data_IF_634328085416
#
_entry.id   IF_634328085416
#
_cell.length_a   1.000
_cell.length_b   1.000
_cell.length_c   1.000
_cell.angle_alpha   90.00
_cell.angle_beta   90.00
_cell.angle_gamma   90.00
#
_symmetry.space_group_name_H-M   'P 1'
#
loop_
_entity.id
_entity.type
_entity.pdbx_description
1 polymer ?
#
# COMPACT_ATOMS: atom_id res chain seq x y z
N UNK A 1 23.91 19.61 -2.78
CA UNK A 1 24.78 19.18 -2.30
C UNK A 1 24.53 18.64 -0.62
N UNK A 2 24.13 19.65 -0.11
CA UNK A 2 23.77 19.10 1.57
C UNK A 2 23.09 17.67 1.62
N UNK A 3 21.85 17.83 0.65
CA UNK A 3 20.30 16.60 0.82
C UNK A 3 21.42 15.86 0.18
N UNK A 4 22.36 15.43 -0.83
CA UNK A 4 22.90 14.42 -1.51
C UNK A 4 23.76 14.03 -0.28
N UNK A 5 24.30 14.85 0.25
CA UNK A 5 25.59 13.80 1.55
C UNK A 5 24.52 13.48 2.19
N UNK A 6 23.37 13.56 3.06
CA UNK A 6 22.91 13.21 3.81
C UNK A 6 22.36 12.03 3.44
N UNK A 7 22.08 11.89 1.78
CA UNK A 7 21.19 10.76 0.95
C UNK A 7 22.47 9.59 1.20
N UNK A 8 23.18 10.13 1.04
CA UNK A 8 24.75 9.28 0.59
C UNK A 8 25.15 8.17 1.89
N UNK A 9 24.99 9.17 3.02
CA UNK A 9 24.81 8.55 4.79
C UNK A 9 24.06 7.81 5.04
N UNK A 10 22.62 7.78 4.41
CA UNK A 10 21.62 6.94 4.38
C UNK A 10 21.62 6.13 3.82
N UNK A 11 22.11 6.22 2.52
CA UNK A 11 22.08 4.81 1.63
C UNK A 11 23.20 3.99 2.15
N UNK A 12 24.48 4.17 2.64
CA UNK A 12 25.29 3.52 3.53
C UNK A 12 24.48 3.18 4.64
N UNK A 13 23.53 3.34 5.16
CA UNK A 13 22.92 2.71 6.36
C UNK A 13 22.09 1.54 5.69
N UNK A 14 21.34 2.10 4.61
CA UNK A 14 20.29 0.73 3.82
C UNK A 14 21.11 -0.07 3.73
N UNK A 15 22.32 0.05 3.12
CA UNK A 15 23.22 -0.93 2.05
C UNK A 15 24.01 -1.56 3.34
N UNK A 16 24.31 -1.14 4.69
CA UNK A 16 24.52 -1.75 5.33
C UNK A 16 23.43 -3.43 5.88
N UNK A 17 22.90 -2.73 6.08
CA UNK A 17 21.01 -3.97 6.45
C UNK A 17 21.26 -4.74 5.07
N UNK A 18 21.14 -4.12 3.98
CA UNK A 18 20.87 -4.67 2.68
C UNK A 18 22.02 -5.82 2.37
N UNK A 19 23.31 -5.25 2.60
CA UNK A 19 24.34 -5.88 2.65
C UNK A 19 24.24 -7.19 3.92
N UNK A 20 24.04 -6.88 4.92
CA UNK A 20 23.53 -8.30 5.86
C UNK A 20 22.59 -9.15 5.30
N UNK A 21 21.40 -8.61 4.64
CA UNK A 21 20.73 -9.52 3.69
C UNK A 21 21.47 -10.35 2.53
N UNK A 22 22.23 -9.80 1.99
CA UNK A 22 22.74 -10.68 0.88
C UNK A 22 23.72 -11.62 1.45
N UNK A 23 24.47 -11.07 2.13
CA UNK A 23 25.52 -12.25 2.88
C UNK A 23 24.66 -13.36 3.67
N UNK A 24 23.75 -13.43 3.80
CA UNK A 24 22.51 -14.46 4.32
C UNK A 24 22.33 -15.38 3.35
N UNK A 25 22.06 -14.79 2.51
CA UNK A 25 21.48 -15.56 1.04
C UNK A 25 22.56 -15.87 0.20
N UNK A 26 23.71 -15.57 0.19
CA UNK A 26 25.07 -15.80 -0.83
C UNK A 26 24.94 -14.84 -1.90
N UNK A 27 24.27 -13.72 -1.92
CA UNK A 27 24.44 -12.77 -3.18
C UNK A 27 25.56 -11.83 -3.46
N UNK A 28 26.25 -11.93 -2.28
CA UNK A 28 27.58 -10.65 -2.53
C UNK A 28 28.67 -10.82 -3.61
N UNK A 29 28.47 -12.67 -4.18
CA UNK A 29 29.21 -12.59 -4.89
C UNK A 29 28.94 -11.94 -6.40
N UNK A 30 27.59 -12.42 -6.19
CA UNK A 30 27.22 -11.77 -7.60
C UNK A 30 27.46 -10.10 -8.46
N UNK A 31 27.05 -9.10 -6.80
CA UNK A 31 27.53 -8.28 -7.31
C UNK A 31 28.81 -8.18 -7.55
N UNK A 32 29.62 -8.67 -6.59
CA UNK A 32 31.41 -8.58 -7.11
C UNK A 32 31.82 -9.14 -8.24
N UNK A 33 30.79 -10.09 -9.15
CA UNK A 33 30.97 -10.39 -10.41
C UNK A 33 31.01 -9.07 -11.54
N UNK A 34 29.90 -8.18 -11.15
CA UNK A 34 30.41 -6.79 -11.84
C UNK A 34 31.91 -6.04 -12.07
N UNK A 35 32.72 -6.32 -11.14
CA UNK A 35 34.39 -6.23 -11.50
C UNK A 35 35.29 -7.43 -11.47
N UNK A 36 34.61 -8.32 -12.04
CA UNK A 36 35.01 -10.19 -12.90
C UNK A 36 35.89 -10.59 -11.23
N UNK A 37 35.43 -10.28 -10.37
CA UNK A 37 35.54 -11.46 -8.97
C UNK A 37 34.34 -12.11 -8.58
N UNK A 38 34.99 -13.03 -7.61
CA UNK A 38 33.75 -13.97 -6.83
C UNK A 38 34.10 -13.47 -4.98
N UNK A 39 35.03 -12.67 -5.00
CA UNK A 39 35.43 -12.58 -3.92
C UNK A 39 33.79 -11.62 -2.73
N UNK A 40 33.17 -12.49 -2.15
CA UNK A 40 32.30 -11.99 -1.33
C UNK A 40 32.48 -10.31 -0.62
N UNK A 41 33.83 -10.15 0.59
CA UNK A 41 34.24 -8.83 0.30
C UNK A 41 34.57 -7.71 -0.31
N UNK A 42 34.98 -8.10 -1.72
CA UNK A 42 34.52 -6.79 -2.85
C UNK A 42 33.44 -7.06 -3.22
N UNK A 43 32.55 -8.02 -3.19
CA UNK A 43 31.11 -7.69 -3.86
C UNK A 43 30.50 -6.45 -1.93
N UNK A 44 30.35 -6.75 -1.38
CA UNK A 44 30.14 -5.84 -0.18
C UNK A 44 30.49 -4.33 -0.42
N UNK A 45 31.69 -4.57 -0.75
CA UNK A 45 32.14 -3.04 -0.65
C UNK A 45 31.79 -2.18 -1.89
N UNK A 46 31.63 -3.00 -3.05
CA UNK A 46 31.26 -2.32 -4.04
C UNK A 46 29.77 -1.94 -4.22
N UNK A 47 28.63 -3.40 -3.08
CA UNK A 47 27.48 -2.61 -2.59
C UNK A 47 27.37 -1.78 -2.09
N UNK A 48 27.87 -1.29 -0.79
CA UNK A 48 28.06 -0.06 0.09
C UNK A 48 28.12 1.38 -1.00
N UNK A 49 29.22 1.28 -1.91
CA UNK A 49 29.27 2.34 -2.50
C UNK A 49 28.53 2.74 -3.55
N UNK A 50 27.40 1.64 -4.52
CA UNK A 50 26.47 2.12 -5.20
C UNK A 50 25.31 1.90 -4.06
N UNK A 51 25.36 2.04 -2.77
CA UNK A 51 24.24 2.22 -2.19
C UNK A 51 24.52 3.46 -1.24
N UNK A 52 25.58 4.34 -1.58
CA UNK A 52 25.68 5.40 -0.89
C UNK A 52 25.40 6.68 -2.88
N UNK A 53 25.82 5.87 -3.52
CA UNK A 53 25.08 6.29 -4.55
C UNK A 53 23.82 6.82 -5.09
N UNK A 54 23.18 5.84 -5.29
CA UNK A 54 21.51 5.41 -5.10
C UNK A 54 21.23 6.29 -3.71
N UNK A 55 21.54 6.40 -2.38
CA UNK A 55 20.88 6.73 -1.42
C UNK A 55 21.55 8.60 -1.66
N UNK A 56 22.05 8.94 -2.56
CA UNK A 56 22.53 10.07 -2.49
C UNK A 56 21.73 10.53 -3.73
N UNK A 57 20.79 10.13 -4.79
CA UNK A 57 19.69 10.17 -5.37
C UNK A 57 18.73 10.54 -4.57
N UNK A 58 18.42 9.52 -3.65
CA UNK A 58 16.93 9.31 -2.86
C UNK A 58 17.42 10.74 -1.92
N UNK A 59 18.10 11.08 -1.55
CA UNK A 59 18.58 12.90 -0.47
C UNK A 59 18.19 13.91 -1.90
N UNK A 60 18.22 13.70 -2.75
CA UNK A 60 17.67 14.53 -3.38
C UNK A 60 16.23 15.07 -3.83
N UNK A 61 15.51 13.83 -4.45
CA UNK A 61 14.36 13.63 -4.30
C UNK A 61 13.82 13.65 -3.06
N UNK A 62 14.02 12.86 -1.66
CA UNK A 62 13.75 13.27 -0.77
C UNK A 62 13.40 14.99 0.34
N UNK A 63 14.28 15.45 -0.02
CA UNK A 63 14.14 16.85 0.02
C UNK A 63 12.94 18.08 -0.43
N UNK A 64 12.35 16.86 -1.55
CA UNK A 64 10.71 17.83 -1.68
C UNK A 64 10.00 17.66 -1.36
N UNK A 65 10.11 16.64 -0.68
CA UNK A 65 8.99 15.65 -0.16
C UNK A 65 8.90 15.65 1.19
N UNK A 66 7.42 15.61 1.85
CA UNK A 66 7.32 15.86 3.30
C UNK A 66 7.69 14.67 4.05
N UNK A 67 8.35 15.13 5.49
CA UNK A 67 9.15 13.91 6.15
C UNK A 67 8.38 12.72 6.69
N UNK A 68 7.11 12.75 6.91
CA UNK A 68 6.20 12.07 6.80
C UNK A 68 6.11 11.05 5.94
N UNK A 69 6.34 11.10 5.17
CA UNK A 69 5.70 10.55 3.54
C UNK A 69 7.40 9.59 3.05
N UNK A 70 8.21 10.10 3.41
CA UNK A 70 9.69 9.59 3.35
C UNK A 70 9.78 7.88 3.39
N UNK A 71 9.10 7.07 4.71
CA UNK A 71 9.15 6.01 4.64
C UNK A 71 8.62 4.68 3.48
N UNK A 72 7.26 5.48 2.65
CA UNK A 72 6.41 4.37 1.29
C UNK A 72 7.45 5.31 0.19
N UNK A 73 7.73 6.62 0.02
CA UNK A 73 8.89 6.89 -0.50
C UNK A 73 10.01 6.07 -1.16
N UNK A 74 10.39 5.67 0.17
CA UNK A 74 11.88 4.74 -0.07
C UNK A 74 11.23 3.97 0.01
N UNK A 75 9.75 2.85 0.47
CA UNK A 75 9.93 1.56 -0.10
C UNK A 75 9.64 1.62 -1.82
N UNK A 76 9.28 2.65 -2.38
CA UNK A 76 8.85 2.77 -3.74
C UNK A 76 9.99 2.93 -4.96
N UNK A 77 11.02 3.16 -3.62
CA UNK A 77 12.72 3.74 -4.55
C UNK A 77 13.56 2.27 -4.34
N UNK A 78 13.36 1.36 -3.47
CA UNK A 78 14.14 0.11 -3.33
C UNK A 78 12.74 -0.78 -4.21
N UNK A 79 11.75 -0.65 -4.50
CA UNK A 79 11.29 -1.26 -5.41
C UNK A 79 11.40 -1.34 -6.79
N UNK A 80 11.73 0.18 -7.26
CA UNK A 80 12.26 0.62 -8.15
C UNK A 80 13.69 0.30 -8.65
N UNK A 81 14.77 0.66 -7.60
CA UNK A 81 15.93 -0.58 -7.83
C UNK A 81 15.90 -1.69 -8.40
N UNK A 82 14.94 -2.13 -7.49
CA UNK A 82 14.83 -4.10 -7.92
C UNK A 82 14.70 -4.10 -9.32
N UNK A 83 13.68 -3.21 -10.00
CA UNK A 83 13.56 -3.37 -11.53
C UNK A 83 15.10 -2.96 -12.64
N UNK A 84 15.31 -1.57 -11.83
CA UNK A 84 16.54 -1.45 -12.29
C UNK A 84 17.99 -2.15 -12.59
N UNK A 85 18.31 -2.75 -11.18
CA UNK A 85 19.22 -3.09 -10.71
C UNK A 85 18.93 -5.28 -11.21
N UNK A 86 18.92 -5.31 -10.47
CA UNK A 86 18.79 -7.08 -10.41
C UNK A 86 18.19 -7.57 -11.75
N UNK A 87 16.95 -7.04 -12.14
CA UNK A 87 16.05 -7.38 -13.12
C UNK A 87 16.54 -6.53 -14.90
N UNK A 88 17.40 -5.43 -14.53
CA UNK A 88 17.58 -5.00 -15.62
C UNK A 88 19.46 -4.63 -16.19
N UNK A 89 19.99 -4.00 -15.03
CA UNK A 89 20.98 -3.60 -15.46
C UNK A 89 21.99 -4.29 -14.53
N UNK A 90 21.96 -5.37 -13.76
CA UNK A 90 22.73 -6.65 -13.73
C UNK A 90 22.87 -7.41 -14.96
N UNK A 91 22.17 -7.77 -15.52
CA UNK A 91 22.02 -9.16 -16.18
C UNK A 91 23.02 -8.31 -18.04
N UNK A 92 22.37 -7.09 -17.99
CA UNK A 92 23.01 -6.48 -19.38
C UNK A 92 24.87 -6.36 -18.97
N UNK A 93 25.03 -5.73 -17.81
CA UNK A 93 26.36 -5.47 -17.41
C UNK A 93 27.18 -6.99 -17.23
N UNK A 94 26.73 -8.12 -17.10
CA UNK A 94 27.24 -9.11 -17.14
C UNK A 94 26.84 -10.01 -18.39
N UNK A 95 26.47 -9.14 -19.42
CA UNK A 95 26.80 -9.71 -20.94
C UNK A 95 25.12 -10.59 -21.03
N UNK A 96 24.32 -10.56 -20.49
CA UNK A 96 22.77 -11.37 -20.18
C UNK A 96 22.17 -10.56 -20.54
N UNK A 97 20.83 -10.82 -21.57
CA UNK A 97 19.82 -10.62 -21.40
C UNK A 97 18.56 -9.43 -20.47
N UNK A 98 18.08 -8.60 -20.59
CA UNK A 98 17.19 -7.74 -19.81
C UNK A 98 16.42 -8.99 -17.99
N UNK A 99 16.32 -9.42 -17.48
CA UNK A 99 15.20 -10.62 -17.08
C UNK A 99 14.00 -10.20 -16.58
N UNK A 100 13.31 -9.62 -17.42
CA UNK A 100 12.00 -9.09 -17.34
C UNK A 100 10.90 -10.55 -17.34
N UNK A 101 11.07 -11.20 -16.95
CA UNK A 101 10.34 -12.66 -17.16
C UNK A 101 9.49 -13.11 -15.45
N UNK A 102 8.98 -13.66 -15.68
CA UNK A 102 7.99 -14.25 -14.42
C UNK A 102 8.58 -15.31 -13.36
N UNK A 103 9.88 -15.93 -14.17
CA UNK A 103 10.44 -16.93 -13.48
C UNK A 103 12.14 -16.35 -12.70
N UNK A 104 12.51 -15.13 -13.72
CA UNK A 104 13.66 -14.49 -13.14
C UNK A 104 13.19 -13.25 -12.28
N UNK A 105 11.95 -12.70 -12.04
CA UNK A 105 11.28 -12.71 -10.73
C UNK A 105 11.35 -13.11 -9.89
N UNK A 106 10.85 -14.40 -9.68
CA UNK A 106 10.51 -15.37 -8.69
C UNK A 106 11.75 -16.10 -7.86
N UNK A 107 13.17 -16.02 -8.64
CA UNK A 107 14.18 -16.72 -8.21
C UNK A 107 14.63 -15.16 -7.45
N UNK A 108 14.60 -13.88 -8.06
CA UNK A 108 14.68 -12.75 -7.44
C UNK A 108 13.98 -12.29 -6.22
N UNK A 109 13.13 -12.86 -6.14
CA UNK A 109 12.24 -12.61 -4.43
C UNK A 109 13.02 -12.06 -3.42
N UNK A 110 13.95 -12.85 -2.98
CA UNK A 110 14.75 -12.25 -1.74
C UNK A 110 15.43 -10.81 -2.25
N UNK A 111 16.12 -10.69 -3.17
CA UNK A 111 16.82 -9.29 -3.41
C UNK A 111 15.51 -8.23 -3.35
N UNK A 112 13.77 -8.80 -4.00
CA UNK A 112 13.08 -7.97 -3.85
C UNK A 112 13.15 -7.03 -2.04
N UNK A 113 12.74 -7.93 -1.26
CA UNK A 113 12.64 -7.83 -0.23
C UNK A 113 13.89 -6.67 0.43
N UNK A 114 15.31 -7.43 0.31
CA UNK A 114 16.29 -6.86 0.45
C UNK A 114 16.46 -5.07 -0.39
N UNK A 115 15.92 -5.16 -1.25
CA UNK A 115 15.46 -3.57 -2.26
C UNK A 115 14.46 -2.70 -0.97
N UNK A 116 13.52 -3.51 -0.99
CA UNK A 116 12.30 -3.00 0.13
C UNK A 116 12.64 -2.68 1.68
N UNK A 117 14.24 -3.32 1.80
CA UNK A 117 14.50 -2.81 3.29
C UNK A 117 15.72 -1.87 3.20
N UNK A 118 16.42 -1.62 1.93
CA UNK A 118 17.26 -0.89 1.67
C UNK A 118 17.06 0.41 2.13
N UNK A 119 15.16 0.57 0.84
CA UNK A 119 14.51 1.97 0.65
C UNK A 119 14.10 2.04 1.87
N UNK A 120 13.16 1.27 2.56
CA UNK A 120 12.90 1.58 4.18
C UNK A 120 13.92 2.43 5.08
N UNK A 121 15.01 1.82 5.12
CA UNK A 121 15.93 2.24 6.12
C UNK A 121 16.79 3.61 5.92
N UNK A 122 16.79 3.57 4.16
CA UNK A 122 17.59 5.06 3.74
C UNK A 122 16.58 5.96 4.02
N UNK A 123 15.52 5.71 3.62
CA UNK A 123 13.93 6.43 4.23
C UNK A 123 14.26 7.15 5.61
N UNK A 124 14.31 6.36 6.82
CA UNK A 124 13.97 6.12 7.87
C UNK A 124 15.42 7.14 8.16
N UNK A 125 16.77 6.59 8.01
CA UNK A 125 18.03 7.65 8.22
C UNK A 125 17.96 8.40 7.80
N UNK A 126 17.47 9.40 6.09
CA UNK A 126 17.79 10.07 6.25
C UNK A 126 16.53 11.08 6.78
N UNK A 127 15.13 10.54 7.25
CA UNK A 127 14.34 11.54 7.87
C UNK A 127 15.13 11.53 9.25
N UNK A 128 16.08 11.01 9.75
CA UNK A 128 16.79 11.40 11.32
C UNK A 128 18.02 12.32 11.08
N UNK A 129 18.58 12.12 9.97
CA UNK A 129 19.44 13.25 9.69
C UNK A 129 19.09 14.70 8.89
N UNK A 130 17.58 14.41 8.86
CA UNK A 130 17.21 16.14 8.28
C UNK A 130 16.34 16.61 9.28
N UNK A 131 15.99 16.17 9.90
CA UNK A 131 15.35 16.35 11.02
C UNK A 131 15.74 16.74 12.59
N UNK A 132 15.68 17.79 12.84
CA UNK A 132 16.11 18.66 14.07
C UNK A 132 15.42 18.05 15.34
N UNK A 133 14.61 17.65 15.53
CA UNK A 133 14.26 17.01 16.89
C UNK A 133 13.27 16.06 16.76
N UNK A 134 14.01 14.51 17.11
CA UNK A 134 13.16 13.03 16.74
C UNK A 134 12.40 12.70 17.76
N UNK A 135 12.37 13.45 19.11
CA UNK A 135 11.39 13.27 20.00
C UNK A 135 9.72 13.67 19.82
N UNK A 136 9.40 14.25 18.92
CA UNK A 136 8.23 14.62 18.81
C UNK A 136 6.97 13.88 18.47
N UNK A 137 7.54 12.57 18.27
CA UNK A 137 6.98 11.69 17.96
C UNK A 137 6.01 10.74 18.82
N UNK A 138 6.77 10.62 19.86
CA UNK A 138 7.22 9.81 21.24
C UNK A 138 6.21 10.29 22.15
N UNK A 139 4.94 11.11 21.90
CA UNK A 139 4.14 11.55 22.79
C UNK A 139 2.89 9.95 23.13
N UNK A 140 2.89 10.23 24.29
CA UNK A 140 1.97 9.15 25.27
C UNK A 140 0.63 8.88 24.69
N UNK A 141 -0.36 10.26 24.01
CA UNK A 141 -1.40 9.91 23.49
C UNK A 141 -1.87 9.27 22.38
N UNK A 142 -0.75 9.61 21.06
CA UNK A 142 -0.68 8.88 19.74
C UNK A 142 -0.21 7.79 20.12
N UNK A 143 0.59 7.28 21.08
CA UNK A 143 0.84 5.99 20.98
C UNK A 143 -0.06 4.92 21.51
N UNK A 144 -0.92 5.16 22.79
CA UNK A 144 -2.11 4.74 23.64
C UNK A 144 -2.94 4.88 22.48
N UNK A 145 -3.16 5.84 21.28
CA UNK A 145 -4.49 5.64 20.55
C UNK A 145 -3.98 4.91 19.30
N UNK A 146 -2.56 4.43 18.63
CA UNK A 146 -1.77 3.29 18.19
C UNK A 146 -2.20 1.77 18.65
N UNK A 147 -1.90 1.66 19.91
CA UNK A 147 -2.49 0.61 20.73
C UNK A 147 -3.38 0.29 20.01
N UNK A 148 -4.26 1.02 21.38
CA UNK A 148 -5.69 0.63 20.67
C UNK A 148 -6.42 0.78 19.47
N UNK A 149 -6.06 1.15 18.27
CA UNK A 149 -6.19 0.94 16.85
C UNK A 149 -5.96 -0.78 16.22
N UNK A 150 -4.56 -0.83 16.99
CA UNK A 150 -3.75 -2.37 16.88
C UNK A 150 -4.53 -2.95 17.24
N UNK A 151 -5.34 -3.24 18.53
CA UNK A 151 -5.96 -4.73 19.50
C UNK A 151 -7.22 -5.01 18.89
N UNK A 152 -7.86 -3.66 18.40
CA UNK A 152 -9.13 -2.85 18.07
C UNK A 152 -9.16 -3.75 16.69
N UNK A 153 -8.38 -3.80 15.49
CA UNK A 153 -8.02 -3.88 14.27
C UNK A 153 -8.21 -5.65 14.14
N UNK A 154 -7.02 -5.88 15.21
CA UNK A 154 -6.69 -7.47 15.05
C UNK A 154 -8.03 -8.20 15.81
N UNK A 155 -8.52 -7.85 17.01
CA UNK A 155 -9.90 -8.26 17.29
C UNK A 155 -11.24 -8.35 16.46
N UNK A 156 -11.34 -7.35 14.88
CA UNK A 156 -12.48 -7.74 14.07
C UNK A 156 -11.88 -8.73 13.05
N UNK A 157 -10.50 -9.34 13.15
CA UNK A 157 -10.62 -10.51 12.17
C UNK A 157 -10.24 -11.49 12.93
N UNK A 158 -10.98 -11.67 14.14
CA UNK A 158 -10.20 -13.20 14.83
C UNK A 158 -10.43 -14.73 14.36
N UNK A 159 -10.26 -15.53 15.29
CA UNK A 159 -9.25 -15.72 16.19
C UNK A 159 -7.67 -16.49 15.55
N UNK A 160 -6.67 -15.96 14.95
CA UNK A 160 -5.31 -16.50 15.52
C UNK A 160 -4.59 -15.51 16.34
N UNK A 161 -4.33 -16.07 17.61
CA UNK A 161 -3.98 -15.67 19.00
C UNK A 161 -2.48 -14.93 18.41
N UNK A 162 -1.77 -15.24 17.46
CA UNK A 162 -0.38 -14.33 16.74
C UNK A 162 -1.15 -12.99 16.78
N UNK A 163 -2.19 -13.02 15.64
CA UNK A 163 -2.66 -11.81 15.49
C UNK A 163 -2.88 -10.64 16.66
N UNK A 164 -2.84 -10.75 18.04
CA UNK A 164 -2.76 -9.68 18.76
C UNK A 164 -1.44 -9.16 19.53
N UNK A 165 -0.70 -9.72 19.39
CA UNK A 165 0.88 -9.34 19.78
C UNK A 165 1.06 -8.37 18.31
N UNK A 166 0.90 -9.10 17.30
CA UNK A 166 1.12 -8.35 15.81
C UNK A 166 0.92 -7.01 16.01
N UNK A 167 -0.77 -7.09 16.01
CA UNK A 167 -1.93 -5.92 16.36
C UNK A 167 -1.03 -5.15 17.46
N UNK A 168 -0.61 -4.90 18.22
CA UNK A 168 -0.31 -4.18 19.38
C UNK A 168 1.21 -3.63 19.10
N UNK A 169 1.92 -4.45 18.77
CA UNK A 169 3.16 -3.98 17.43
C UNK A 169 3.16 -2.98 16.58
N UNK A 170 2.06 -3.38 15.77
CA UNK A 170 1.52 -2.89 14.47
C UNK A 170 1.25 -1.20 15.02
N UNK A 171 0.19 -1.13 15.66
CA UNK A 171 -0.48 -0.15 16.05
C UNK A 171 0.28 0.57 16.88
N UNK A 172 1.28 0.25 17.46
CA UNK A 172 2.32 0.84 18.51
C UNK A 172 3.27 1.89 16.95
N UNK A 173 3.58 0.74 15.92
CA UNK A 173 4.50 1.16 15.51
C UNK A 173 4.04 2.49 14.34
N UNK A 174 2.59 2.28 13.95
CA UNK A 174 2.02 3.01 13.31
C UNK A 174 2.18 4.57 13.15
N UNK A 175 2.15 5.33 14.63
CA UNK A 175 1.92 6.78 15.04
C UNK A 175 3.73 7.20 15.04
N UNK A 176 4.84 6.33 15.19
CA UNK A 176 6.05 6.21 15.00
C UNK A 176 6.58 6.68 13.80
N UNK A 177 5.85 6.15 12.71
CA UNK A 177 5.64 6.74 10.87
C UNK A 177 5.00 7.50 10.94
N UNK A 178 3.77 7.97 10.77
CA UNK A 178 2.60 8.41 10.56
C UNK A 178 1.88 10.23 11.57
N UNK A 179 2.38 9.54 12.68
CA UNK A 179 2.00 10.79 13.22
C UNK A 179 2.19 12.56 13.11
N UNK A 180 1.50 13.62 12.71
CA UNK A 180 1.92 15.14 12.91
C UNK A 180 0.97 15.34 11.53
N UNK A 181 -0.02 14.44 10.52
CA UNK A 181 -0.46 15.03 9.86
C UNK A 181 -2.19 15.17 9.80
N UNK A 182 -3.08 16.22 9.08
CA UNK A 182 -4.62 15.79 9.00
C UNK A 182 -4.74 15.37 7.88
N UNK A 183 -4.71 13.97 7.79
CA UNK A 183 -5.06 13.59 6.80
C UNK A 183 -6.68 12.72 6.60
N UNK A 184 -7.37 12.62 5.55
CA UNK A 184 -8.62 12.00 5.04
C UNK A 184 -8.40 10.39 5.39
N UNK A 185 -9.63 10.40 6.22
CA UNK A 185 -9.96 8.89 6.20
C UNK A 185 -9.40 7.87 4.91
N UNK A 186 -9.74 8.11 3.52
CA UNK A 186 -9.61 7.16 2.59
C UNK A 186 -7.90 6.73 2.10
N UNK A 187 -7.23 8.17 2.18
CA UNK A 187 -5.63 7.91 2.05
C UNK A 187 -5.04 7.13 3.44
N UNK A 188 -5.65 7.59 4.56
CA UNK A 188 -4.85 6.66 5.79
C UNK A 188 -5.21 5.00 5.91
N UNK A 189 -6.16 4.89 5.07
CA UNK A 189 -6.23 3.46 4.75
C UNK A 189 -5.71 2.79 3.74
N UNK A 190 -5.20 3.33 2.60
CA UNK A 190 -4.82 2.75 1.78
C UNK A 190 -3.15 3.20 2.20
N UNK A 191 -2.66 4.47 3.15
CA UNK A 191 -1.14 3.94 3.62
C UNK A 191 -1.43 2.46 4.43
N UNK A 192 -2.66 2.58 5.31
CA UNK A 192 -2.72 1.17 6.29
C UNK A 192 -2.42 -0.33 5.09
N UNK A 193 -3.30 -0.02 4.02
CA UNK A 193 -2.84 -1.58 3.22
C UNK A 193 -1.38 -1.80 3.07
N UNK A 194 -0.62 -0.49 2.73
CA UNK A 194 0.70 -0.50 2.14
C UNK A 194 1.48 -0.94 3.90
N UNK A 195 1.15 -0.01 4.97
CA UNK A 195 1.89 -0.70 6.19
C UNK A 195 1.41 -2.01 6.23
N UNK A 196 0.10 -2.73 6.37
CA UNK A 196 0.07 -4.22 6.86
C UNK A 196 0.85 -4.99 5.74
N UNK A 197 1.07 -4.87 4.55
CA UNK A 197 2.31 -5.26 3.49
C UNK A 197 3.76 -5.39 3.67
N UNK A 198 3.82 -4.31 4.78
CA UNK A 198 5.28 -3.89 5.36
C UNK A 198 5.48 -5.15 6.55
N UNK A 199 4.16 -5.38 7.85
CA UNK A 199 4.06 -6.14 8.51
C UNK A 199 3.88 -7.70 7.95
N UNK A 200 3.74 -7.67 7.26
CA UNK A 200 3.64 -9.39 6.58
C UNK A 200 4.67 -9.25 6.00
N UNK A 201 5.94 -8.27 5.54
CA UNK A 201 7.33 -9.12 5.05
C UNK A 201 7.77 -9.06 6.64
N UNK A 202 7.80 -8.35 7.15
CA UNK A 202 8.51 -8.04 8.50
C UNK A 202 7.92 -9.46 9.56
N UNK A 203 6.92 -9.35 10.28
CA UNK A 203 6.29 -10.54 11.42
C UNK A 203 6.25 -11.75 10.49
N UNK A 204 5.65 -11.87 9.30
CA UNK A 204 5.40 -13.06 8.48
C UNK A 204 6.69 -14.09 8.15
N UNK A 205 7.14 -13.36 7.00
CA UNK A 205 8.41 -13.65 6.19
C UNK A 205 9.49 -13.53 7.25
N UNK A 206 10.15 -12.39 7.85
CA UNK A 206 11.62 -12.30 8.45
C UNK A 206 11.71 -12.59 9.78
N UNK A 207 10.64 -12.00 10.90
CA UNK A 207 11.16 -12.15 12.04
C UNK A 207 11.03 -14.10 12.54
N UNK A 208 9.96 -14.64 11.85
CA UNK A 208 9.93 -16.20 12.83
C UNK A 208 10.86 -17.06 12.50
N UNK A 209 12.29 -16.87 10.96
CA UNK A 209 12.90 -17.89 10.71
C UNK A 209 14.39 -17.40 11.14
N UNK A 210 14.39 -15.94 11.78
CA UNK A 210 15.14 -15.50 12.73
C UNK A 210 15.25 -15.90 14.02
N UNK A 211 14.17 -15.40 14.65
CA UNK A 211 13.90 -16.17 16.42
C UNK A 211 13.99 -17.54 16.25
N UNK A 212 14.25 -18.69 15.42
CA UNK A 212 14.64 -19.64 15.30
C UNK A 212 15.95 -20.03 15.03
N UNK A 213 16.16 -18.70 14.95
CA UNK A 213 17.83 -19.34 14.73
C UNK A 213 18.26 -19.96 13.13
N UNK A 214 17.72 -19.98 12.36
CA UNK A 214 17.38 -20.43 10.64
C UNK A 214 17.86 -19.51 9.61
N UNK A 215 18.20 -18.08 9.76
CA UNK A 215 18.65 -17.22 9.22
C UNK A 215 17.41 -16.17 8.31
N UNK A 216 17.55 -15.70 7.36
CA UNK A 216 16.47 -15.27 6.03
C UNK A 216 16.31 -16.38 5.00
N UNK A 217 15.20 -16.85 4.80
CA UNK A 217 14.56 -17.97 4.37
C UNK A 217 13.76 -17.39 3.40
N UNK A 218 14.28 -15.90 2.75
CA UNK A 218 13.44 -15.40 1.76
C UNK A 218 12.96 -15.99 0.56
N UNK A 219 13.18 -17.57 0.76
CA UNK A 219 12.75 -18.15 -0.59
C UNK A 219 11.48 -18.01 -0.98
N UNK A 220 11.59 -18.58 -2.48
CA UNK A 220 9.93 -18.87 -3.09
C UNK A 220 9.40 -19.94 -2.31
N UNK A 221 9.80 -20.28 -1.99
CA UNK A 221 8.60 -21.35 -1.36
C UNK A 221 8.49 -20.44 0.22
N UNK A 222 9.03 -20.31 0.99
CA UNK A 222 8.81 -19.73 2.16
C UNK A 222 7.64 -18.04 1.77
N UNK A 223 7.91 -17.59 0.55
CA UNK A 223 7.49 -16.65 0.46
C UNK A 223 5.95 -16.83 0.06
N UNK A 224 5.32 -18.48 -0.53
CA UNK A 224 4.41 -19.46 -0.78
C UNK A 224 3.54 -19.49 0.07
N UNK A 225 4.48 -20.03 1.70
CA UNK A 225 4.25 -20.77 2.70
C UNK A 225 3.53 -19.21 3.75
N UNK A 226 4.21 -18.36 3.42
CA UNK A 226 3.73 -17.25 4.22
C UNK A 226 2.73 -16.33 3.82
N UNK A 227 2.09 -16.17 2.22
CA UNK A 227 1.73 -15.74 1.41
C UNK A 227 0.35 -15.82 2.35
N UNK A 228 -0.02 -16.86 2.85
CA UNK A 228 -1.59 -17.26 3.88
C UNK A 228 -1.72 -15.71 4.70
N UNK A 229 -0.82 -15.63 4.78
CA UNK A 229 -1.31 -13.92 6.19
C UNK A 229 -1.31 -12.56 5.68
N UNK A 230 -1.05 -12.57 4.03
CA UNK A 230 -0.80 -11.59 3.68
C UNK A 230 -2.28 -10.92 3.81
N UNK A 231 -2.67 -10.81 3.23
CA UNK A 231 -4.26 -11.01 3.27
C UNK A 231 -4.80 -9.96 4.88
N UNK A 232 -4.54 -11.34 5.82
CA UNK A 232 -4.85 -10.65 7.23
C UNK A 232 -4.01 -9.36 7.79
N UNK A 233 -2.76 -9.29 7.40
CA UNK A 233 -1.80 -8.17 7.17
C UNK A 233 -2.35 -6.82 6.72
N UNK A 234 -2.91 -7.09 5.23
CA UNK A 234 -2.85 -6.11 4.82
C UNK A 234 -4.25 -5.16 5.26
N UNK A 235 -4.96 -6.31 5.86
CA UNK A 235 -6.60 -5.79 6.65
C UNK A 235 -6.35 -5.61 7.88
N UNK A 236 -5.42 -5.70 8.42
CA UNK A 236 -4.67 -5.45 10.32
C UNK A 236 -4.38 -3.75 9.78
N UNK A 237 -3.35 -3.68 8.63
CA UNK A 237 -2.86 -2.47 7.98
C UNK A 237 -4.15 -1.26 8.17
N UNK A 238 -4.39 -1.85 6.96
CA UNK A 238 -6.09 -0.70 6.74
C UNK A 238 -7.04 -0.56 7.97
N UNK A 239 -7.24 -1.84 8.67
CA UNK A 239 -8.37 -1.54 10.52
C UNK A 239 -7.51 -0.23 11.22
N UNK A 240 -6.15 -0.66 11.63
CA UNK A 240 -5.34 0.10 12.32
C UNK A 240 -5.34 1.87 12.05
N UNK A 241 -5.11 1.89 10.62
CA UNK A 241 -5.19 3.41 9.96
C UNK A 241 -6.67 3.98 9.94
N UNK A 242 -8.06 3.24 10.35
CA UNK A 242 -9.10 3.15 10.17
C UNK A 242 -9.39 4.19 11.11
N UNK A 243 -9.13 3.29 12.39
CA UNK A 243 -9.18 2.73 13.88
C UNK A 243 -9.00 4.19 14.50
N UNK A 244 -7.23 4.87 14.13
CA UNK A 244 -6.54 5.57 15.03
C UNK A 244 -6.88 7.11 14.00
N UNK A 245 -7.31 7.00 12.59
CA UNK A 245 -7.85 8.10 12.23
C UNK A 245 -9.34 8.64 13.15
N UNK A 246 -10.82 7.55 13.34
CA UNK A 246 -11.51 7.84 13.89
C UNK A 246 -11.10 8.13 15.27
N UNK A 247 -10.36 7.62 16.08
CA UNK A 247 -10.38 7.74 17.07
C UNK A 247 -9.59 9.34 17.35
N UNK A 248 -8.68 9.81 16.50
CA UNK A 248 -8.44 11.15 16.53
C UNK A 248 -9.28 12.08 15.99
N UNK A 249 -10.69 12.04 15.53
CA UNK A 249 -11.53 12.43 14.69
C UNK A 249 -12.00 12.56 16.53
N UNK A 250 -13.05 12.03 16.94
CA UNK A 250 -13.47 12.01 18.53
C UNK A 250 -12.61 12.64 19.02
N UNK A 251 -11.16 12.70 19.71
CA UNK A 251 -10.72 12.95 20.67
C UNK A 251 -10.65 14.44 20.38
N UNK A 252 -10.24 15.04 19.02
CA UNK A 252 -11.00 16.63 18.61
C UNK A 252 -11.84 17.16 18.88
N UNK A 253 -13.22 16.59 18.36
CA UNK A 253 -14.62 16.61 18.71
C UNK A 253 -15.14 17.31 20.33
N UNK A 254 -14.49 15.80 21.19
CA UNK A 254 -14.48 16.07 22.71
C UNK A 254 -13.58 16.67 23.46
N UNK A 255 -12.45 16.69 22.52
CA UNK A 255 -11.39 17.83 23.75
C UNK A 255 -10.83 19.09 22.92
N UNK A 256 -11.23 19.74 21.91
CA UNK A 256 -11.11 20.91 21.78
C UNK A 256 -12.28 21.98 21.15
N UNK A 257 -12.25 22.87 21.60
CA UNK A 257 -13.53 23.86 21.72
C UNK A 257 -13.38 24.43 20.85
N UNK A 258 -12.81 23.97 19.60
CA UNK A 258 -12.58 24.84 18.08
C UNK A 258 -13.99 24.99 17.49
N UNK A 259 -14.78 26.00 17.79
CA UNK A 259 -16.06 26.30 17.02
C UNK A 259 -15.50 26.68 15.74
N UNK A 260 -14.66 27.10 15.38
CA UNK A 260 -14.64 27.51 14.41
C UNK A 260 -14.11 26.18 13.24
N UNK A 261 -14.38 24.96 13.91
CA UNK A 261 -13.98 23.76 12.59
C UNK A 261 -15.85 23.67 12.40
N UNK A 262 -16.66 24.51 12.74
CA UNK A 262 -17.95 24.53 12.29
C UNK A 262 -18.54 25.05 11.18
N UNK A 263 -17.47 25.81 10.61
CA UNK A 263 -17.93 27.19 9.48
C UNK A 263 -17.72 26.74 7.81
N UNK A 264 -17.30 25.60 7.92
CA UNK A 264 -17.12 24.90 6.54
C UNK A 264 -19.18 23.95 6.24
N UNK A 265 -19.52 24.86 4.88
CA UNK A 265 -21.05 24.16 4.55
C UNK A 265 -21.91 23.13 5.10
N UNK A 266 -23.00 23.40 5.46
CA UNK A 266 -23.63 22.60 5.98
C UNK A 266 -23.55 21.20 6.11
N UNK A 267 -23.16 20.26 6.86
CA UNK A 267 -22.54 18.41 6.70
C UNK A 267 -23.69 17.49 5.38
N UNK A 268 -25.35 18.10 5.79
CA UNK A 268 -25.81 17.19 5.06
C UNK A 268 -25.79 17.16 3.48
N UNK A 269 -26.12 18.43 2.74
CA UNK A 269 -25.79 18.74 1.15
C UNK A 269 -25.13 18.01 0.44
N UNK A 270 -23.65 17.96 1.39
CA UNK A 270 -22.39 17.30 0.85
C UNK A 270 -22.29 15.76 1.18
N UNK A 271 -22.97 15.69 2.45
CA UNK A 271 -22.79 14.16 2.36
C UNK A 271 -23.87 13.22 1.00
N UNK A 272 -24.85 13.87 0.70
CA UNK A 272 -25.56 13.82 0.15
C UNK A 272 -25.50 13.94 -1.65
N UNK A 273 -24.81 15.09 -1.83
CA UNK A 273 -23.98 14.84 -3.39
C UNK A 273 -22.93 13.69 -3.12
N UNK A 274 -21.89 13.49 -2.11
CA UNK A 274 -20.97 12.74 -2.22
C UNK A 274 -21.72 10.51 -2.17
N UNK A 275 -23.00 10.81 -1.84
CA UNK A 275 -23.72 9.87 -1.76
C UNK A 275 -24.26 9.68 -3.22
N UNK A 276 -24.91 10.44 -3.89
CA UNK A 276 -25.13 10.14 -5.22
C UNK A 276 -23.93 10.14 -6.29
N UNK A 277 -23.00 10.77 -5.66
CA UNK A 277 -21.87 10.40 -6.81
C UNK A 277 -21.40 9.49 -6.89
N UNK A 278 -20.73 8.74 -5.29
CA UNK A 278 -20.84 7.32 -5.27
C UNK A 278 -21.58 6.41 -5.77
N UNK A 279 -22.86 6.78 -6.14
CA UNK A 279 -24.15 5.39 -6.24
C UNK A 279 -23.82 5.41 -7.94
N UNK A 280 -23.69 6.73 -8.59
CA UNK A 280 -23.44 7.04 -9.89
C UNK A 280 -22.22 6.15 -10.21
N UNK A 281 -20.74 6.41 -9.73
CA UNK A 281 -19.62 6.04 -9.89
C UNK A 281 -19.50 4.29 -9.50
N UNK A 282 -20.33 4.11 -8.86
CA UNK A 282 -20.24 2.73 -8.23
C UNK A 282 -20.93 1.58 -9.34
N UNK A 283 -22.76 2.22 -9.87
CA UNK A 283 -22.94 1.75 -11.01
C UNK A 283 -21.81 1.39 -12.51
N UNK A 284 -21.13 2.32 -12.71
CA UNK A 284 -20.64 2.52 -13.56
C UNK A 284 -19.32 1.87 -13.71
N UNK A 285 -18.44 1.62 -12.62
CA UNK A 285 -17.83 0.91 -12.29
C UNK A 285 -18.51 -0.60 -12.30
N UNK A 286 -19.85 -0.90 -11.35
CA UNK A 286 -20.13 -2.15 -11.25
C UNK A 286 -20.51 -2.93 -12.85
N UNK A 287 -21.27 -2.18 -13.87
CA UNK A 287 -21.54 -2.26 -15.01
C UNK A 287 -19.77 -3.06 -15.65
N UNK A 288 -18.95 -2.45 -15.65
CA UNK A 288 -18.00 -2.71 -16.13
C UNK A 288 -17.42 -4.28 -15.77
N UNK A 289 -17.76 -4.29 -13.96
CA UNK A 289 -16.99 -5.41 -13.66
C UNK A 289 -17.46 -6.42 -14.01
N UNK A 290 -19.46 -6.24 -14.10
CA UNK A 290 -20.13 -7.53 -14.02
C UNK A 290 -19.86 -7.81 -15.99
N UNK A 291 -19.25 -6.88 -16.78
CA UNK A 291 -19.19 -7.56 -18.06
C UNK A 291 -18.18 -8.50 -17.84
N UNK A 292 -17.09 -7.97 -17.40
CA UNK A 292 -15.97 -8.67 -17.29
C UNK A 292 -15.84 -9.87 -16.74
N UNK A 293 -16.80 -9.82 -14.99
CA UNK A 293 -17.16 -11.29 -14.44
C UNK A 293 -18.04 -12.41 -15.42
N UNK A 294 -19.00 -11.51 -15.89
CA UNK A 294 -19.85 -12.81 -17.08
C UNK A 294 -18.84 -13.73 -17.90
N UNK A 295 -17.78 -13.10 -18.53
CA UNK A 295 -16.94 -13.88 -19.27
C UNK A 295 -16.39 -15.04 -18.43
N UNK A 296 -15.92 -15.02 -17.40
CA UNK A 296 -15.09 -15.62 -16.42
C UNK A 296 -16.22 -16.43 -15.26
N UNK A 297 -17.24 -16.56 -15.90
CA UNK A 297 -18.42 -17.76 -15.26
C UNK A 297 -18.30 -17.14 -13.81
N UNK A 298 -17.93 -16.38 -13.33
CA UNK A 298 -17.64 -16.02 -11.71
C UNK A 298 -18.90 -15.27 -11.27
N UNK A 299 -20.20 -14.87 -12.09
CA UNK A 299 -21.06 -13.88 -11.48
C UNK A 299 -21.95 -14.57 -10.78
N UNK A 300 -22.06 -15.81 -11.14
CA UNK A 300 -23.19 -16.67 -10.34
C UNK A 300 -22.84 -16.76 -8.61
N UNK A 301 -21.71 -16.58 -8.23
CA UNK A 301 -21.35 -17.06 -6.95
C UNK A 301 -21.47 -15.51 -6.22
N UNK A 302 -22.07 -14.79 -6.41
CA UNK A 302 -22.90 -13.37 -5.77
C UNK A 302 -24.36 -13.82 -5.88
N UNK A 303 -25.37 -14.43 -6.48
CA UNK A 303 -26.44 -15.13 -6.55
C UNK A 303 -26.67 -15.52 -5.16
N UNK A 304 -25.38 -16.33 -4.92
CA UNK A 304 -25.23 -17.10 -3.06
C UNK A 304 -25.58 -16.38 -2.28
N UNK A 305 -25.62 -14.94 -2.30
CA UNK A 305 -25.25 -14.16 -1.23
C UNK A 305 -27.19 -13.97 -0.57
N UNK A 306 -27.67 -14.00 -1.42
CA UNK A 306 -28.57 -13.84 -1.11
C UNK A 306 -29.47 -15.38 -1.50
N UNK A 307 -29.05 -17.00 -1.57
CA UNK A 307 -29.59 -17.63 -1.78
C UNK A 307 -30.38 -18.09 -2.86
N UNK A 308 -30.00 -17.48 -3.83
CA UNK A 308 -30.32 -17.89 -5.27
C UNK A 308 -29.51 -18.40 -6.15
N UNK A 309 -30.31 -18.71 -7.00
CA UNK A 309 -28.88 -19.38 -8.58
C UNK A 309 -29.46 -18.72 -9.73
N UNK A 310 -30.02 -17.06 -10.26
CA UNK A 310 -30.48 -16.72 -10.95
C UNK A 310 -29.20 -15.54 -12.15
N UNK A 311 -29.03 -15.79 -13.13
CA UNK A 311 -28.03 -14.56 -13.67
C UNK A 311 -28.70 -13.06 -13.20
N UNK A 312 -29.69 -13.27 -13.77
CA UNK A 312 -30.67 -11.86 -13.50
C UNK A 312 -30.35 -11.41 -11.62
N UNK A 313 -30.40 -12.40 -11.15
CA UNK A 313 -30.25 -11.68 -9.60
C UNK A 313 -29.04 -11.70 -8.71
N UNK A 314 -27.65 -12.55 -9.43
CA UNK A 314 -26.68 -12.30 -9.50
C UNK A 314 -26.18 -10.74 -10.05
N UNK A 315 -26.75 -10.44 -11.07
CA UNK A 315 -26.67 -8.87 -11.64
C UNK A 315 -27.14 -7.40 -10.94
N UNK A 316 -28.35 -8.24 -10.34
CA UNK A 316 -28.78 -7.24 -9.75
C UNK A 316 -28.20 -6.62 -8.10
N UNK A 317 -27.70 -8.36 -7.43
CA UNK A 317 -26.99 -8.06 -6.19
C UNK A 317 -25.64 -7.60 -6.70
N UNK A 318 -24.88 -7.77 -7.30
CA UNK A 318 -23.55 -7.49 -7.72
C UNK A 318 -23.99 -5.75 -8.22
N UNK A 319 -24.93 -5.45 -8.34
CA UNK A 319 -24.85 -3.28 -8.67
C UNK A 319 -24.87 -2.87 -7.40
N UNK A 320 -26.00 -3.32 -6.57
CA UNK A 320 -26.15 -3.18 -5.34
C UNK A 320 -25.05 -2.84 -4.39
N UNK A 321 -24.41 -4.12 -4.52
CA UNK A 321 -22.69 -3.70 -3.48
C UNK A 321 -21.97 -3.01 -4.28
N UNK A 322 -22.04 -2.83 -5.66
CA UNK A 322 -20.81 -2.28 -6.50
C UNK A 322 -22.01 -0.49 -6.06
N UNK A 323 -22.74 -0.56 -5.71
CA UNK A 323 -22.75 1.04 -5.44
C UNK A 323 -22.65 1.50 -3.90
N UNK A 324 -22.49 0.51 -2.98
CA UNK A 324 -22.05 0.59 -1.60
C UNK A 324 -20.79 0.66 -1.31
N UNK A 325 -20.43 -0.07 -2.45
CA UNK A 325 -18.94 0.06 -2.37
C UNK A 325 -18.63 1.60 -3.27
N UNK A 326 -19.26 1.78 -4.13
CA UNK A 326 -19.11 3.53 -5.09
C UNK A 326 -19.35 4.70 -3.63
N UNK A 327 -20.69 4.76 -2.95
CA UNK A 327 -20.72 5.41 -1.53
C UNK A 327 -19.30 5.67 -0.94
N UNK A 328 -18.82 4.31 -0.43
CA UNK A 328 -17.51 4.34 0.53
C UNK A 328 -16.84 5.17 0.10
N UNK A 329 -16.42 4.92 -1.38
CA UNK A 329 -15.21 5.49 -1.78
C UNK A 329 -15.56 7.05 -1.91
N UNK A 330 -16.95 7.05 -2.58
CA UNK A 330 -16.85 8.88 -2.76
C UNK A 330 -16.61 9.33 -1.50
N UNK A 331 -17.26 9.11 -0.11
CA UNK A 331 -17.02 9.24 1.20
C UNK A 331 -15.47 9.30 1.96
N UNK A 332 -15.00 8.42 1.72
CA UNK A 332 -13.39 8.19 2.48
C UNK A 332 -12.41 9.25 1.54
N UNK A 333 -12.66 9.09 0.05
CA UNK A 333 -11.33 9.86 -0.90
C UNK A 333 -12.35 11.43 -1.63
N UNK A 334 -13.21 12.14 -0.55
CA UNK A 334 -13.74 13.21 -1.06
C UNK A 334 -12.49 14.35 -0.95
N UNK A 335 -12.68 15.33 -2.28
CA UNK A 335 -11.48 16.12 -2.12
C UNK A 335 -10.37 15.78 -2.46
N UNK A 336 -9.67 14.21 -2.83
CA UNK A 336 -8.44 14.14 -3.06
C UNK A 336 -8.19 13.77 -4.45
N UNK A 337 -8.90 13.60 -5.08
CA UNK A 337 -9.00 13.91 -6.75
C UNK A 337 -8.62 15.11 -7.49
N UNK A 338 -7.74 15.41 -8.04
CA UNK A 338 -7.63 16.71 -8.20
C UNK A 338 -7.05 16.68 -9.88
N UNK A 339 -7.25 15.37 -9.77
CA UNK A 339 -7.05 15.17 -11.75
C UNK A 339 -6.46 13.59 -11.92
N UNK A 340 -7.00 13.28 -13.60
CA UNK A 340 -6.97 12.17 -13.69
C UNK A 340 -6.52 10.51 -13.04
N UNK A 341 -4.85 11.43 -12.56
CA UNK A 341 -3.96 10.56 -12.84
C UNK A 341 -4.21 10.01 -11.09
N UNK A 342 -4.57 10.99 -10.30
CA UNK A 342 -4.99 11.01 -8.70
C UNK A 342 -6.00 10.34 -9.10
N UNK A 343 -7.29 10.19 -9.68
CA UNK A 343 -8.72 9.47 -9.33
C UNK A 343 -8.14 8.32 -9.73
N UNK A 344 -7.43 7.97 -10.73
CA UNK A 344 -7.04 6.39 -11.06
C UNK A 344 -6.16 5.76 -9.71
N UNK A 345 -5.10 6.90 -9.55
CA UNK A 345 -4.32 6.29 -8.33
C UNK A 345 -5.43 5.78 -7.13
N UNK A 346 -6.00 6.75 -6.69
CA UNK A 346 -6.65 6.37 -5.54
C UNK A 346 -7.89 5.32 -5.50
N UNK A 347 -8.11 5.57 -6.71
CA UNK A 347 -9.14 4.01 -7.57
C UNK A 347 -9.31 2.95 -7.40
N UNK A 348 -7.70 2.48 -8.44
CA UNK A 348 -6.56 1.34 -7.92
C UNK A 348 -6.24 1.14 -6.54
N UNK A 349 -5.75 1.83 -5.92
CA UNK A 349 -5.49 1.23 -4.52
C UNK A 349 -7.16 0.88 -3.71
N UNK A 350 -8.02 1.75 -3.61
CA UNK A 350 -9.07 1.50 -3.37
C UNK A 350 -9.78 -0.28 -3.99
N UNK A 351 -9.82 -0.52 -5.03
CA UNK A 351 -9.97 -1.38 -5.96
C UNK A 351 -9.14 -2.71 -5.59
N UNK A 352 -7.72 -2.86 -5.30
CA UNK A 352 -7.16 -3.92 -4.82
C UNK A 352 -7.22 -4.06 -3.33
N UNK A 353 -7.48 -2.79 -2.36
CA UNK A 353 -8.34 -3.21 -1.18
C UNK A 353 -9.29 -3.97 -0.84
N UNK A 354 -10.74 -3.82 -1.64
CA UNK A 354 -11.59 -4.34 -1.90
C UNK A 354 -11.57 -5.59 -2.24
N UNK A 355 -10.43 -6.04 -3.30
CA UNK A 355 -10.02 -7.18 -3.43
C UNK A 355 -9.58 -8.27 -2.33
N UNK A 356 -8.91 -8.21 -1.46
CA UNK A 356 -8.30 -8.40 -0.42
C UNK A 356 -9.45 -8.36 0.44
N UNK A 357 -10.61 -7.52 0.71
CA UNK A 357 -11.67 -7.35 1.68
C UNK A 357 -12.74 -7.76 1.20
N UNK A 358 -13.26 -7.80 -0.03
CA UNK A 358 -14.19 -8.25 -0.42
C UNK A 358 -14.27 -9.93 -1.09
N UNK A 359 -13.13 -9.81 -2.02
CA UNK A 359 -13.37 -11.55 -2.82
C UNK A 359 -12.90 -12.57 -2.50
N UNK A 360 -11.55 -11.69 -1.49
CA UNK A 360 -10.50 -12.76 -0.46
C UNK A 360 -11.49 -13.25 0.63
N UNK A 361 -12.06 -12.48 1.26
CA UNK A 361 -12.51 -12.62 2.73
C UNK A 361 -14.08 -12.90 3.04
N UNK A 362 -14.53 -11.43 2.84
CA UNK A 362 -16.38 -11.01 2.64
C UNK A 362 -16.47 -12.34 1.90
N UNK A 363 -16.77 -12.26 0.70
CA UNK A 363 -17.63 -13.23 -0.09
C UNK A 363 -17.92 -15.03 0.68
N UNK A 364 -16.44 -15.33 0.67
CA UNK A 364 -16.04 -16.29 0.62
C UNK A 364 -16.88 -16.48 2.22
N UNK A 365 -16.50 -15.66 3.37
CA UNK A 365 -16.90 -15.80 4.57
C UNK A 365 -18.32 -15.52 4.39
N UNK A 366 -19.49 -14.94 4.31
CA UNK A 366 -20.91 -14.48 3.74
C UNK A 366 -21.46 -16.38 3.10
N UNK A 367 -20.63 -16.86 2.14
CA UNK A 367 -21.24 -17.93 1.61
C UNK A 367 -21.18 -19.19 2.43
N UNK A 368 -20.39 -19.02 3.85
CA UNK A 368 -19.85 -19.89 4.64
C UNK A 368 -18.26 -20.82 3.98
N UNK A 369 -17.54 -20.37 3.75
CA UNK A 369 -16.90 -21.26 2.48
C UNK A 369 -15.16 -20.32 2.95
N UNK A 370 -14.42 -21.80 3.29
CA UNK A 370 -12.81 -20.83 3.69
C UNK A 370 -12.40 -19.70 2.89
N UNK A 371 -11.93 -18.90 3.82
CA UNK A 371 -11.52 -17.35 2.65
C UNK A 371 -9.88 -18.29 2.18
N UNK A 372 -10.15 -17.31 0.88
CA UNK A 372 -9.19 -17.65 -0.15
C UNK A 372 -7.70 -16.77 0.16
N UNK A 373 -7.14 -17.38 1.28
CA UNK A 373 -5.86 -16.72 1.92
C UNK A 373 -4.82 -17.32 1.09
N UNK A 374 -4.89 -18.54 1.07
CA UNK A 374 -3.39 -19.15 0.45
C UNK A 374 -3.26 -19.03 -1.38
N UNK A 375 -2.13 -19.16 -1.38
CA UNK A 375 -1.51 -19.17 -2.58
C UNK A 375 -2.51 -20.03 -3.78
N UNK A 376 -2.78 -21.13 -3.80
CA UNK A 376 -4.08 -21.65 -4.88
C UNK A 376 -4.58 -20.56 -5.24
N UNK A 377 -5.64 -20.64 -4.00
CA UNK A 377 -6.80 -19.54 -3.54
C UNK A 377 -6.63 -18.32 -4.38
N UNK A 378 -5.89 -17.37 -3.87
CA UNK A 378 -5.14 -16.20 -4.74
C UNK A 378 -4.93 -16.44 -6.18
N UNK A 379 -4.27 -17.10 -6.52
CA UNK A 379 -3.60 -17.45 -7.99
C UNK A 379 -4.99 -18.04 -8.55
N UNK A 380 -6.19 -18.33 -8.29
CA UNK A 380 -7.68 -18.48 -9.07
C UNK A 380 -8.49 -17.47 -8.67
N UNK A 381 -7.78 -16.89 -7.87
CA UNK A 381 -9.13 -15.24 -7.66
C UNK A 381 -8.57 -14.37 -8.48
N UNK A 382 -7.29 -14.43 -9.18
CA UNK A 382 -6.53 -13.06 -10.21
C UNK A 382 -7.61 -12.43 -10.91
N UNK A 383 -8.48 -13.37 -11.99
CA UNK A 383 -9.16 -12.48 -12.75
C UNK A 383 -9.92 -11.72 -11.88
N UNK A 384 -10.38 -12.02 -10.67
CA UNK A 384 -11.16 -11.38 -10.03
C UNK A 384 -10.59 -9.54 -9.54
N UNK A 385 -8.90 -9.62 -8.71
CA UNK A 385 -8.21 -8.60 -8.88
C UNK A 385 -8.34 -7.53 -9.71
N UNK A 386 -8.30 -8.27 -11.29
CA UNK A 386 -7.98 -7.51 -12.44
C UNK A 386 -9.45 -6.43 -12.29
N UNK A 387 -10.45 -7.31 -12.35
CA UNK A 387 -12.15 -6.88 -12.33
C UNK A 387 -12.38 -5.54 -10.80
N UNK A 388 -11.91 -6.16 -10.12
CA UNK A 388 -11.63 -5.21 -8.92
C UNK A 388 -10.21 -3.62 -8.89
N UNK A 389 -9.49 -3.70 -9.61
CA UNK A 389 -8.74 -2.99 -10.18
C UNK A 389 -9.24 -1.53 -11.44
N UNK A 390 -10.27 -2.78 -12.47
CA UNK A 390 -10.41 -2.27 -13.12
C UNK A 390 -12.03 -1.54 -12.39
N UNK A 391 -12.77 -1.91 -12.09
CA UNK A 391 -13.65 -1.29 -10.79
C UNK A 391 -13.13 0.15 -9.97
N UNK A 392 -12.23 -0.51 -9.24
CA UNK A 392 -11.78 1.15 -8.61
C UNK A 392 -10.97 1.96 -9.70
N UNK A 393 -10.85 1.91 -10.44
CA UNK A 393 -10.25 3.17 -11.83
C UNK A 393 -11.81 3.24 -12.23
N UNK A 394 -12.55 2.75 -12.18
CA UNK A 394 -13.73 3.82 -13.20
C UNK A 394 -14.37 4.03 -12.31
N UNK A 395 -14.63 3.67 -10.80
CA UNK A 395 -15.13 5.05 -10.01
C UNK A 395 -14.15 6.06 -9.24
N UNK A 396 -12.83 5.87 -9.23
CA UNK A 396 -11.99 7.08 -9.85
C UNK A 396 -12.33 8.26 -10.15
N UNK A 397 -12.06 7.44 -11.67
CA UNK A 397 -12.04 8.88 -12.74
C UNK A 397 -13.63 9.36 -12.87
N UNK A 398 -14.82 8.25 -12.65
CA UNK A 398 -16.12 9.00 -12.48
C UNK A 398 -16.21 10.25 -11.53
N UNK A 399 -16.05 9.47 -10.28
CA UNK A 399 -15.95 10.57 -9.20
C UNK A 399 -15.04 11.61 -9.88
N UNK A 400 -13.69 11.97 -10.37
CA UNK A 400 -13.21 13.05 -10.51
C UNK A 400 -13.78 13.72 -11.42
N UNK A 401 -14.56 13.09 -12.33
CA UNK A 401 -15.03 13.43 -13.56
C UNK A 401 -16.77 14.37 -13.03
N UNK A 402 -17.16 13.60 -11.88
CA UNK A 402 -18.21 14.70 -11.17
C UNK A 402 -17.93 15.69 -10.64
N UNK A 403 -16.97 15.44 -9.97
CA UNK A 403 -16.14 16.69 -9.29
C UNK A 403 -16.06 18.01 -9.80
N UNK A 404 -15.46 17.37 -10.94
CA UNK A 404 -14.40 18.51 -12.29
C UNK A 404 -15.97 19.50 -12.30
N UNK A 405 -17.26 18.81 -12.62
CA UNK A 405 -18.34 19.32 -13.17
C UNK A 405 -19.28 20.23 -11.82
N UNK A 406 -19.28 19.91 -11.49
CA UNK A 406 -19.87 20.46 -9.60
C UNK A 406 -18.69 21.64 -9.86
N UNK A 407 -19.81 22.65 -10.40
CA UNK A 407 -19.07 24.10 -9.73
C UNK A 407 -20.17 24.88 -8.62
N UNK A 408 -19.45 25.07 -7.25
CA UNK A 408 -20.22 26.05 -6.55
C UNK A 408 -20.60 27.16 -6.66
N UNK A 409 -21.87 27.64 -6.56
CA UNK A 409 -22.39 29.12 -7.31
C UNK A 409 -21.55 30.11 -6.53
N UNK A 410 -20.96 29.73 -5.02
CA UNK A 410 -20.33 30.88 -4.42
C UNK A 410 -18.83 30.42 -4.60
N UNK A 411 -18.07 29.57 -5.20
CA UNK A 411 -16.65 29.93 -5.39
C UNK A 411 -16.93 30.45 -6.37
N UNK A 412 -16.05 31.18 -7.18
CA UNK A 412 -15.87 31.73 -8.57
C UNK A 412 -14.63 30.87 -9.21
N UNK A 413 -14.77 30.73 -10.59
CA UNK A 413 -13.86 29.36 -11.65
C UNK A 413 -12.05 29.68 -11.11
N UNK A 414 -11.93 31.11 -11.21
CA UNK A 414 -10.95 31.33 -11.02
C UNK A 414 -9.95 30.54 -8.90
N UNK A 415 -11.14 31.08 -8.29
CA UNK A 415 -10.39 30.46 -7.25
C UNK A 415 -11.13 29.05 -7.36
N UNK A 416 -11.49 28.28 -7.41
CA UNK A 416 -11.65 26.58 -7.55
C UNK A 416 -10.99 26.18 -8.31
N UNK A 417 -10.20 26.82 -9.19
CA UNK A 417 -8.84 26.81 -9.94
C UNK A 417 -7.79 26.69 -9.37
N UNK A 418 -7.54 27.88 -8.82
CA UNK A 418 -6.61 28.16 -7.79
C UNK A 418 -6.30 26.84 -6.61
N UNK A 419 -7.18 26.46 -6.17
CA UNK A 419 -7.59 25.61 -4.92
C UNK A 419 -7.17 24.32 -5.63
N UNK A 420 -7.62 24.02 -6.84
CA UNK A 420 -7.26 22.79 -7.66
C UNK A 420 -5.25 22.84 -8.15
N UNK A 421 -5.02 23.81 -8.07
CA UNK A 421 -3.32 24.10 -8.13
C UNK A 421 -2.59 23.52 -7.06
N UNK A 422 -3.39 24.54 -6.27
CA UNK A 422 -2.61 24.20 -4.60
C UNK A 422 -2.55 22.56 -4.11
N UNK A 423 -3.96 22.13 -4.30
CA UNK A 423 -4.11 20.57 -3.99
C UNK A 423 -3.29 19.51 -4.38
N UNK A 424 -3.33 19.72 -6.18
CA UNK A 424 -2.63 19.08 -6.74
C UNK A 424 -1.04 18.99 -6.16
N UNK A 425 -0.45 20.13 -6.24
CA UNK A 425 0.44 20.12 -6.02
C UNK A 425 0.93 19.61 -4.48
N UNK A 426 0.06 20.11 -3.56
CA UNK A 426 0.42 19.15 -2.30
C UNK A 426 0.51 17.50 -2.46
N UNK A 427 -0.71 17.48 -3.28
CA UNK A 427 -0.77 15.29 -3.75
C UNK A 427 0.78 15.22 -4.13
N UNK A 428 1.11 16.01 -4.91
CA UNK A 428 2.41 15.58 -5.53
C UNK A 428 3.38 15.72 -4.60
N UNK A 429 3.92 16.49 -3.87
CA UNK A 429 4.81 16.35 -2.79
C UNK A 429 4.07 15.20 -1.47
N UNK A 430 3.00 14.93 -1.52
CA UNK A 430 2.91 13.83 -0.13
C UNK A 430 3.51 11.82 -0.55
N UNK A 431 2.61 11.31 0.12
CA UNK A 431 3.00 9.91 -0.31
C UNK A 431 2.09 9.54 -1.16
N UNK A 432 1.24 10.04 -1.63
CA UNK A 432 0.26 9.40 -2.50
C UNK A 432 0.43 8.95 -3.69
N UNK A 433 1.43 9.65 -4.95
CA UNK A 433 2.28 8.77 -5.63
C UNK A 433 2.95 7.50 -5.29
N UNK A 434 3.92 7.73 -4.22
CA UNK A 434 4.09 6.16 -3.44
C UNK A 434 3.33 5.52 -3.52
N UNK A 435 2.70 5.81 -2.20
CA UNK A 435 0.96 4.55 -2.43
C UNK A 435 1.04 4.06 -3.29
N UNK A 436 0.08 4.94 -4.56
CA UNK A 436 0.02 4.36 -5.77
C UNK A 436 0.67 3.33 -6.54
N UNK A 437 1.86 3.45 -6.53
CA UNK A 437 3.00 2.54 -6.81
C UNK A 437 3.58 1.67 -5.99
N UNK A 438 3.03 1.69 -4.89
CA UNK A 438 3.24 0.52 -4.00
C UNK A 438 2.34 -0.70 -4.47
N UNK A 439 1.15 -0.06 -4.46
CA UNK A 439 -0.40 -0.83 -4.62
C UNK A 439 -0.20 -1.05 -5.67
N UNK A 440 0.12 -0.85 -6.75
CA UNK A 440 0.24 -1.09 -7.98
C UNK A 440 1.79 -2.36 -8.05
N UNK A 441 2.69 -1.89 -7.43
CA UNK A 441 3.39 -3.65 -7.54
C UNK A 441 3.17 -4.70 -6.43
N UNK A 442 2.47 -4.22 -5.37
CA UNK A 442 1.50 -5.33 -4.79
C UNK A 442 1.03 -6.42 -5.46
N UNK A 443 -0.20 -6.22 -6.33
CA UNK A 443 -1.06 -6.50 -7.33
C UNK A 443 -0.95 -6.96 -8.19
N UNK A 444 0.95 -6.37 -9.05
CA UNK A 444 1.67 -7.06 -9.75
C UNK A 444 2.42 -8.30 -9.42
N UNK A 445 2.65 -8.13 -7.86
CA UNK A 445 3.64 -8.48 -7.27
C UNK A 445 2.72 -10.15 -7.19
N UNK A 446 1.22 -10.22 -6.98
CA UNK A 446 0.12 -11.30 -6.58
C UNK A 446 0.87 -12.98 -8.27
N UNK A 447 1.13 -12.34 -8.72
CA UNK A 447 1.42 -13.56 -9.85
C UNK A 447 2.60 -14.32 -9.61
N UNK A 448 3.68 -12.99 -9.15
CA UNK A 448 5.36 -14.01 -8.49
C UNK A 448 4.81 -14.41 -6.87
N UNK A 449 4.22 -13.89 -6.36
CA UNK A 449 4.02 -14.82 -5.48
C UNK A 449 3.17 -15.60 -5.20
N UNK A 450 2.43 -16.41 -5.95
CA UNK A 450 1.27 -17.19 -5.82
C UNK A 450 1.60 -18.74 -6.47
N UNK A 451 2.08 -18.43 -7.58
CA UNK A 451 2.82 -19.16 -8.78
C UNK A 451 3.61 -20.39 -8.34
N UNK A 452 3.88 -20.84 -7.58
CA UNK A 452 4.18 -22.02 -7.16
C UNK A 452 3.18 -23.38 -6.90
N UNK A 453 1.95 -23.13 -7.29
CA UNK A 453 0.97 -23.79 -7.46
C UNK A 453 0.48 -24.42 -8.69
N UNK A 454 0.67 -25.72 -8.64
CA UNK A 454 0.92 -26.43 -10.37
C UNK A 454 -0.14 -26.76 -10.79
#
# INVERSE_FOLDING_TARGET
>A
MREAARGAGAGVVGGLVFGGCMASYGALPTVASLVRTDEPAVGLVLHLAIAAAVGAGFGVVAARVDGSELFFWGLAYGAFWWYLGPLTLLPLLTGGEVAWTLPAARSLLPSLFGHLAFGAVTALAFGLLARPDPRAHLRPGPLVRGLVAGLAAALVLLPATNLLLVGALAGLGYPLLFSGRREGTGPAVVRGVGYGFVWWVVAALTLPPLLRGEGLDWSAGAVVDAVGELPGQVLLGAGIALVFSWLGLLSRAFLVDDVRALHDEGSGARGLQATLSGIVAGLVGGTVFAFAWAQTGSLSQVAGLVGGEGIVLAVVVHLVVAQLIGVSYALLFRRRAFDLASGLGWGLSYGLLWWFLGALTLLPALLDQPLRWNAAAMALAFPALVGHLVYGAALGVTQQWLENRANPWWLTRGEAEARRVEARRDQTLSAAPALWLLSALLATAVPVLTSAVP
#
